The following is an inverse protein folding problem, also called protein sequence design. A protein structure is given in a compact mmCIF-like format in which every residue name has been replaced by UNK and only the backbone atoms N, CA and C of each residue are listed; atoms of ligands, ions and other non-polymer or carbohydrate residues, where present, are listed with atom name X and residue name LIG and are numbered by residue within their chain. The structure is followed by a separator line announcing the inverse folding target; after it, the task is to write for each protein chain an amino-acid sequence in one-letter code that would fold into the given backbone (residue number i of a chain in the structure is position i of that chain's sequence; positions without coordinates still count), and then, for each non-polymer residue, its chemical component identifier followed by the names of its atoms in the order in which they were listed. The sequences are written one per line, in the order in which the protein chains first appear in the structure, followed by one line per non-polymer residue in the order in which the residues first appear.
data_IF_731417330866
#
_entry.id   IF_731417330866
#
_cell.length_a   1.000
_cell.length_b   1.000
_cell.length_c   1.000
_cell.angle_alpha   90.00
_cell.angle_beta   90.00
_cell.angle_gamma   90.00
#
_symmetry.space_group_name_H-M   'P 1'
#
loop_
_entity.id
_entity.type
_entity.pdbx_description
1 polymer ?
#
# COMPACT_ATOMS: atom_id res chain seq x y z
N UNK A 1 -32.03 -1.51 11.93
CA UNK A 1 -32.78 -2.56 11.13
C UNK A 1 -31.61 -3.53 10.91
N UNK A 2 -31.40 -4.38 11.23
CA UNK A 2 -30.02 -5.37 10.33
C UNK A 2 -30.77 -5.48 8.99
N UNK A 3 -29.85 -5.42 8.41
CA UNK A 3 -30.08 -5.94 6.86
C UNK A 3 -30.00 -7.17 6.70
N UNK A 4 -31.12 -8.38 6.91
CA UNK A 4 -30.45 -9.46 6.33
C UNK A 4 -30.41 -9.87 5.41
N UNK A 5 -29.26 -11.00 4.82
CA UNK A 5 -28.79 -11.36 3.78
C UNK A 5 -28.80 -13.00 3.79
N UNK A 6 -28.86 -13.26 3.07
CA UNK A 6 -28.19 -14.90 2.87
C UNK A 6 -26.79 -14.73 1.46
N UNK A 7 -26.02 -15.65 1.53
CA UNK A 7 -24.78 -15.32 0.58
C UNK A 7 -25.46 -16.74 -0.76
N UNK A 8 -24.89 -16.19 -1.82
CA UNK A 8 -25.56 -16.49 -3.32
C UNK A 8 -24.25 -17.64 -3.73
N UNK A 9 -23.46 -17.59 -2.80
CA UNK A 9 -22.05 -18.44 -3.03
C UNK A 9 -21.62 -18.96 -1.79
N UNK A 10 -21.03 -19.89 -1.11
CA UNK A 10 -19.94 -20.35 -0.14
C UNK A 10 -19.00 -19.11 0.21
N UNK A 11 -19.30 -18.89 1.52
CA UNK A 11 -18.34 -17.63 1.94
C UNK A 11 -17.97 -18.07 3.33
N UNK A 12 -16.28 -17.16 3.58
CA UNK A 12 -15.56 -17.66 5.14
C UNK A 12 -16.85 -16.12 6.22
N UNK A 13 -16.46 -16.85 7.42
CA UNK A 13 -17.03 -16.20 8.50
C UNK A 13 -16.69 -14.49 8.61
N UNK A 14 -15.35 -14.43 8.09
CA UNK A 14 -15.40 -12.76 8.07
C UNK A 14 -15.50 -12.56 6.75
N UNK A 15 -16.13 -12.96 6.03
CA UNK A 15 -16.42 -12.37 4.44
C UNK A 15 -17.80 -11.68 5.07
N UNK A 16 -18.85 -12.55 5.88
CA UNK A 16 -20.00 -12.35 6.12
C UNK A 16 -19.81 -11.65 7.23
N UNK A 17 -18.92 -11.29 8.03
CA UNK A 17 -18.92 -9.98 9.20
C UNK A 17 -18.71 -9.14 8.62
N UNK A 18 -17.66 -8.95 7.46
CA UNK A 18 -17.28 -7.78 6.69
C UNK A 18 -19.00 -6.97 6.07
N UNK A 19 -19.66 -8.01 5.56
CA UNK A 19 -20.72 -7.36 5.10
C UNK A 19 -21.62 -7.29 6.22
N UNK A 20 -22.06 -7.87 6.55
CA UNK A 20 -23.07 -7.08 8.50
C UNK A 20 -22.52 -5.92 8.68
N UNK A 21 -21.04 -5.52 8.63
CA UNK A 21 -20.71 -4.81 9.69
C UNK A 21 -20.71 -3.35 8.45
N UNK A 22 -20.97 -3.30 7.10
CA UNK A 22 -20.92 -2.40 6.22
C UNK A 22 -22.96 -2.07 6.04
N UNK A 23 -23.39 -3.10 6.25
CA UNK A 23 -25.04 -3.16 6.41
C UNK A 23 -25.57 -2.83 7.39
N UNK A 24 -24.88 -2.96 8.81
CA UNK A 24 -25.48 -2.21 10.08
C UNK A 24 -24.58 -0.87 10.46
N UNK A 25 -23.35 -0.78 9.68
CA UNK A 25 -22.89 0.09 10.66
C UNK A 25 -22.58 0.24 11.58
N UNK A 26 -22.60 -1.02 12.46
CA UNK A 26 -22.16 -1.48 14.20
C UNK A 26 -20.97 -0.53 14.44
N UNK A 27 -19.53 -0.75 13.55
CA UNK A 27 -18.33 -0.03 14.12
C UNK A 27 -18.58 1.55 14.39
N UNK A 28 -19.41 2.23 14.20
CA UNK A 28 -19.87 3.62 15.12
C UNK A 28 -20.11 3.36 16.39
N UNK A 29 -21.69 2.42 16.26
CA UNK A 29 -21.46 2.27 17.86
C UNK A 29 -20.18 1.54 18.59
N UNK A 30 -19.64 0.52 18.40
CA UNK A 30 -18.62 0.01 19.00
C UNK A 30 -17.22 1.12 19.43
N UNK A 31 -17.61 1.95 18.38
CA UNK A 31 -16.46 3.31 18.78
C UNK A 31 -16.49 3.68 20.06
N UNK A 32 -17.98 4.21 19.99
CA UNK A 32 -18.70 4.83 21.95
C UNK A 32 -18.42 4.41 22.61
N UNK A 33 -18.87 3.15 22.38
CA UNK A 33 -18.84 1.85 23.32
C UNK A 33 -17.63 2.01 24.05
N UNK A 34 -16.39 1.71 22.88
CA UNK A 34 -15.06 1.02 23.41
C UNK A 34 -14.03 2.30 22.43
N UNK A 35 -14.01 3.60 22.70
CA UNK A 35 -13.35 4.23 22.27
C UNK A 35 -11.78 4.01 22.28
N UNK A 36 -10.58 3.54 21.21
CA UNK A 36 -9.68 3.24 20.93
C UNK A 36 -8.49 4.36 21.47
N UNK A 37 -7.12 3.81 21.27
CA UNK A 37 -6.67 4.81 21.88
C UNK A 37 -5.80 5.85 20.53
N UNK A 38 -5.98 4.60 19.57
CA UNK A 38 -5.38 4.89 17.85
C UNK A 38 -6.52 4.62 17.37
N UNK A 39 -6.87 5.01 16.19
CA UNK A 39 -7.87 4.70 14.80
C UNK A 39 -7.44 4.90 13.76
N UNK A 40 -6.82 3.83 13.14
CA UNK A 40 -6.26 4.14 11.92
C UNK A 40 -7.23 3.56 10.36
N UNK A 41 -7.05 4.65 9.80
CA UNK A 41 -7.99 5.07 8.71
C UNK A 41 -7.42 4.74 7.15
N UNK A 42 -8.28 3.79 6.32
CA UNK A 42 -7.54 3.38 5.13
C UNK A 42 -9.28 3.94 4.04
N UNK A 43 -8.42 4.25 3.08
CA UNK A 43 -9.66 4.24 1.41
C UNK A 43 -9.17 3.80 0.90
N UNK A 44 -8.80 1.82 1.49
CA UNK A 44 -9.06 1.46 0.15
C UNK A 44 -10.14 1.07 -0.36
N UNK A 45 -10.98 1.13 0.23
CA UNK A 45 -12.49 0.48 -0.33
C UNK A 45 -13.27 1.52 -1.46
N UNK A 46 -12.72 3.10 -1.08
CA UNK A 46 -13.10 4.16 -1.83
C UNK A 46 -12.17 3.71 -3.26
N UNK A 47 -11.15 3.32 -3.28
CA UNK A 47 -10.52 3.37 -4.74
C UNK A 47 -10.76 2.54 -5.60
N UNK A 48 -11.21 1.16 -5.10
CA UNK A 48 -10.85 -0.64 -5.48
C UNK A 48 -13.09 -0.67 -5.78
N UNK A 49 -13.75 -0.03 -4.77
CA UNK A 49 -15.04 -0.16 -4.94
C UNK A 49 -16.32 0.72 -5.35
N UNK A 50 -15.61 2.03 -3.98
CA UNK A 50 -16.61 2.92 -4.39
C UNK A 50 -18.09 2.39 -3.51
N UNK A 51 -19.28 3.29 -3.80
CA UNK A 51 -20.26 3.12 -2.96
C UNK A 51 -21.77 2.68 -4.49
N UNK A 52 -22.71 1.91 -3.64
CA UNK A 52 -24.25 1.90 -3.97
C UNK A 52 -24.71 3.05 -3.17
N UNK A 53 -25.54 4.17 -3.42
CA UNK A 53 -26.84 4.78 -3.40
C UNK A 53 -28.01 3.92 -3.52
N UNK A 54 -28.67 3.65 -2.42
CA UNK A 54 -30.11 3.44 -2.40
C UNK A 54 -31.14 4.29 -2.69
N UNK A 55 -32.09 3.68 -2.63
CA UNK A 55 -33.31 4.32 -3.45
C UNK A 55 -33.90 5.49 -1.95
N UNK A 56 -33.14 4.70 -1.00
CA UNK A 56 -33.68 5.95 0.70
C UNK A 56 -33.08 6.26 0.93
N UNK A 57 -31.70 6.57 -0.04
CA UNK A 57 -30.44 7.46 0.63
C UNK A 57 -29.28 7.13 1.07
N UNK A 58 -29.39 5.78 1.89
CA UNK A 58 -28.23 4.96 2.32
C UNK A 58 -27.16 4.56 1.30
N UNK A 59 -26.13 4.48 1.90
CA UNK A 59 -24.89 4.18 0.88
C UNK A 59 -24.61 2.46 1.63
N UNK A 60 -23.89 2.12 0.59
CA UNK A 60 -23.33 0.78 1.29
C UNK A 60 -22.29 0.34 -0.12
N UNK A 61 -20.94 -0.13 0.34
CA UNK A 61 -19.94 -0.12 0.21
C UNK A 61 -20.08 -1.44 -1.40
N UNK A 62 -19.73 -0.52 -2.48
CA UNK A 62 -20.15 -1.79 -3.58
C UNK A 62 -18.83 -2.61 -4.00
N UNK A 63 -19.08 -3.42 -2.65
CA UNK A 63 -17.75 -4.58 -2.54
C UNK A 63 -18.21 -6.01 -3.66
N UNK A 64 -17.46 -5.86 -4.64
CA UNK A 64 -17.97 -6.87 -5.97
C UNK A 64 -17.47 -8.29 -5.75
N UNK A 65 -16.17 -7.98 -4.41
CA UNK A 65 -15.91 -9.76 -4.37
C UNK A 65 -17.16 -10.21 -3.10
N UNK A 66 -17.67 -9.75 -2.32
CA UNK A 66 -18.37 -9.89 -1.21
C UNK A 66 -19.78 -9.50 -1.40
N UNK A 67 -19.96 -8.27 -1.37
CA UNK A 67 -21.49 -7.69 -1.26
C UNK A 67 -22.60 -8.44 -2.19
N UNK A 68 -22.21 -8.31 -3.56
CA UNK A 68 -21.97 -8.73 -4.72
C UNK A 68 -22.61 -10.32 -5.25
N UNK A 69 -22.42 -11.20 -4.07
CA UNK A 69 -22.93 -12.44 -3.95
C UNK A 69 -23.63 -12.57 -2.91
N UNK A 70 -24.76 -11.92 -2.79
CA UNK A 70 -25.99 -12.11 -1.40
C UNK A 70 -27.02 -11.36 -2.63
N UNK A 71 -27.89 -12.16 -1.58
CA UNK A 71 -29.16 -11.90 -2.09
C UNK A 71 -29.65 -10.76 -2.07
N UNK A 72 -29.26 -9.83 -1.01
CA UNK A 72 -29.61 -8.48 -0.85
C UNK A 72 -29.05 -7.76 -1.91
N UNK A 73 -28.29 -7.51 -2.36
CA UNK A 73 -27.29 -7.57 -4.04
C UNK A 73 -28.29 -7.70 -5.28
N UNK A 74 -28.81 -9.19 -5.59
CA UNK A 74 -29.69 -9.45 -6.62
C UNK A 74 -30.74 -8.66 -6.75
N UNK A 75 -31.20 -9.09 -5.73
CA UNK A 75 -32.55 -8.05 -5.40
C UNK A 75 -32.83 -6.44 -5.49
N UNK A 76 -31.39 -5.41 -5.48
CA UNK A 76 -31.16 -4.39 -5.20
C UNK A 76 -30.87 -4.31 -7.18
N UNK A 77 -30.45 -5.20 -7.94
CA UNK A 77 -30.20 -5.09 -8.93
C UNK A 77 -31.29 -5.16 -9.63
N UNK A 78 -32.12 -6.21 -9.32
CA UNK A 78 -33.64 -6.91 -10.24
C UNK A 78 -34.47 -5.86 -10.06
N UNK A 79 -34.71 -5.35 -8.52
CA UNK A 79 -36.25 -4.67 -8.15
C UNK A 79 -35.71 -3.34 -8.00
N UNK A 80 -35.04 -2.75 -7.25
CA UNK A 80 -34.86 -1.63 -6.06
C UNK A 80 -34.19 -0.71 -6.89
N UNK A 81 -33.14 -1.35 -7.48
CA UNK A 81 -32.10 -0.19 -8.47
C UNK A 81 -30.73 0.80 -7.25
N UNK A 82 -30.14 0.78 -7.54
CA UNK A 82 -29.14 1.90 -7.09
C UNK A 82 -28.46 2.32 -7.90
N UNK A 83 -27.67 3.40 -7.35
CA UNK A 83 -26.98 4.46 -8.63
C UNK A 83 -24.98 4.04 -7.85
N UNK A 84 -24.25 3.42 -9.17
CA UNK A 84 -23.08 3.23 -8.21
C UNK A 84 -22.01 4.42 -8.54
N UNK A 85 -21.50 5.02 -7.68
CA UNK A 85 -20.35 6.35 -7.70
C UNK A 85 -19.12 5.68 -7.13
N UNK A 86 -17.85 6.03 -7.98
CA UNK A 86 -16.71 5.36 -8.23
C UNK A 86 -15.88 6.44 -7.74
N UNK A 87 -14.98 6.98 -7.40
CA UNK A 87 -13.82 8.08 -7.77
C UNK A 87 -13.30 7.47 -9.22
N UNK A 88 -12.69 6.20 -9.49
CA UNK A 88 -12.50 6.37 -11.27
C UNK A 88 -13.05 6.59 -12.05
N UNK A 89 -14.60 7.02 -11.85
CA UNK A 89 -14.99 7.08 -13.11
C UNK A 89 -16.23 8.50 -13.02
N UNK A 90 -16.22 8.74 -11.64
CA UNK A 90 -16.33 10.31 -11.46
C UNK A 90 -15.78 11.05 -10.26
N UNK A 91 -14.52 11.69 -10.34
CA UNK A 91 -13.58 11.89 -9.38
C UNK A 91 -14.31 13.03 -8.75
N UNK A 92 -14.87 14.27 -9.12
CA UNK A 92 -15.15 15.44 -8.13
C UNK A 92 -16.18 15.01 -7.23
N UNK A 93 -17.27 14.16 -8.32
CA UNK A 93 -18.54 14.14 -7.29
C UNK A 93 -18.41 13.03 -6.59
N UNK A 94 -17.22 12.09 -6.80
CA UNK A 94 -17.47 11.30 -5.61
C UNK A 94 -16.63 11.64 -4.31
N UNK A 95 -15.58 12.53 -4.79
CA UNK A 95 -14.50 13.47 -3.55
C UNK A 95 -15.41 14.27 -2.96
N UNK A 96 -16.60 14.75 -3.49
CA UNK A 96 -17.38 15.74 -2.53
C UNK A 96 -18.08 14.60 -1.88
N UNK A 97 -18.70 13.87 -2.06
CA UNK A 97 -19.60 12.97 -0.98
C UNK A 97 -18.85 12.25 -0.25
N UNK A 98 -17.51 11.92 -0.37
CA UNK A 98 -16.71 11.52 0.74
C UNK A 98 -16.24 12.49 1.58
N UNK A 99 -15.91 13.55 0.86
CA UNK A 99 -15.52 15.06 1.93
C UNK A 99 -16.50 15.07 2.65
N UNK A 100 -17.62 14.92 2.32
CA UNK A 100 -19.42 15.32 3.38
C UNK A 100 -19.22 13.61 4.48
N UNK A 101 -19.15 12.85 4.22
CA UNK A 101 -19.38 11.59 5.11
C UNK A 101 -17.71 11.52 5.84
N UNK A 102 -16.92 11.86 6.00
CA UNK A 102 -15.51 12.17 6.27
C UNK A 102 -15.70 13.12 7.37
N UNK A 103 -16.68 14.27 7.27
CA UNK A 103 -16.44 15.05 7.73
C UNK A 103 -17.80 15.00 9.07
N UNK A 104 -18.69 14.61 8.81
CA UNK A 104 -19.50 13.92 9.46
C UNK A 104 -19.10 12.30 10.75
N UNK A 105 -17.99 11.68 10.07
CA UNK A 105 -17.51 10.99 10.59
C UNK A 105 -16.26 11.24 11.47
N UNK A 106 -15.65 12.42 11.03
CA UNK A 106 -14.68 13.56 12.36
C UNK A 106 -15.81 13.61 13.23
N UNK A 107 -16.73 14.27 13.25
CA UNK A 107 -17.61 14.99 13.84
C UNK A 107 -17.72 14.04 15.07
N UNK A 108 -17.82 12.75 14.71
CA UNK A 108 -18.66 11.70 15.60
C UNK A 108 -17.68 10.95 16.68
N UNK A 109 -16.14 11.05 15.83
CA UNK A 109 -15.40 10.93 16.52
C UNK A 109 -14.72 11.50 17.46
N UNK A 110 -14.96 13.08 17.25
CA UNK A 110 -14.47 14.14 18.23
C UNK A 110 -15.51 14.48 19.23
N UNK A 111 -17.12 13.82 19.12
CA UNK A 111 -18.10 13.64 20.41
C UNK A 111 -18.08 12.38 20.99
N UNK A 112 -17.73 11.52 20.17
CA UNK A 112 -17.76 10.28 21.23
C UNK A 112 -16.42 9.38 21.63
N UNK A 113 -15.19 9.98 20.81
CA UNK A 113 -13.40 9.34 21.03
C UNK A 113 -13.17 11.22 21.23
N UNK A 114 -13.23 11.84 22.02
CA UNK A 114 -12.18 12.85 22.11
C UNK A 114 -10.65 12.49 22.46
N UNK A 115 -10.56 11.06 22.95
CA UNK A 115 -9.09 11.25 23.40
C UNK A 115 -8.16 9.86 22.29
N UNK A 116 -9.47 9.96 21.35
CA UNK A 116 -8.71 8.97 20.07
C UNK A 116 -7.76 9.35 19.53
N UNK A 117 -6.77 9.32 19.14
CA UNK A 117 -5.63 9.88 18.26
C UNK A 117 -5.60 8.96 16.82
N UNK A 118 -6.16 10.04 15.29
CA UNK A 118 -6.30 9.38 14.14
C UNK A 118 -5.55 9.26 13.50
N UNK A 119 -5.29 7.95 13.00
CA UNK A 119 -3.90 8.31 12.31
C UNK A 119 -4.46 7.59 10.91
N UNK A 120 -4.08 8.43 9.86
CA UNK A 120 -4.56 8.07 8.07
C UNK A 120 -3.36 7.25 7.47
N UNK A 121 -3.66 6.28 6.96
CA UNK A 121 -2.62 5.05 6.28
C UNK A 121 -3.03 5.63 4.69
N UNK A 122 -1.48 6.26 3.79
CA UNK A 122 -1.58 6.62 3.18
C UNK A 122 -1.15 5.23 2.32
N UNK A 123 -2.48 4.61 2.06
CA UNK A 123 -2.26 3.92 0.80
C UNK A 123 -1.74 3.66 -0.62
N UNK A 124 -1.67 2.73 -1.39
CA UNK A 124 -1.42 3.02 -2.54
C UNK A 124 -1.08 1.94 -3.71
N UNK A 125 -1.20 1.49 -4.82
CA UNK A 125 -1.14 0.46 -5.52
C UNK A 125 0.46 -0.05 -6.04
N UNK A 126 0.55 -0.89 -6.24
CA UNK A 126 1.70 -1.21 -6.95
C UNK A 126 1.38 -2.31 -7.88
N UNK A 127 2.16 -2.35 -9.19
CA UNK A 127 1.76 -2.94 -10.24
C UNK A 127 3.29 -4.16 -10.92
N UNK A 128 4.03 -3.86 -9.58
CA UNK A 128 5.23 -4.78 -9.41
C UNK A 128 5.27 -6.06 -8.71
N UNK A 129 6.04 -7.02 -9.18
CA UNK A 129 5.95 -7.47 -8.10
C UNK A 129 7.36 -8.68 -8.16
N UNK A 130 7.90 -9.11 -7.30
CA UNK A 130 9.07 -9.99 -6.92
C UNK A 130 8.96 -11.59 -7.47
N UNK A 131 9.15 -12.01 -8.11
CA UNK A 131 9.26 -13.50 -8.58
C UNK A 131 9.78 -14.51 -7.63
N UNK A 132 9.22 -15.71 -7.24
CA UNK A 132 9.82 -16.42 -6.34
C UNK A 132 11.53 -16.66 -6.71
N UNK A 133 12.17 -16.56 -6.14
CA UNK A 133 13.83 -16.96 -6.51
C UNK A 133 14.28 -15.59 -7.31
N UNK A 134 13.63 -14.62 -7.95
CA UNK A 134 14.31 -13.55 -8.70
C UNK A 134 14.46 -12.58 -7.76
N UNK A 135 15.73 -11.70 -8.39
CA UNK A 135 15.93 -10.23 -7.59
C UNK A 135 15.27 -9.40 -8.70
N UNK A 136 14.45 -9.21 -9.97
CA UNK A 136 14.31 -8.36 -10.65
C UNK A 136 12.47 -8.40 -10.40
N UNK A 137 11.71 -7.19 -10.34
CA UNK A 137 10.72 -7.07 -9.93
C UNK A 137 9.96 -6.77 -11.72
N UNK A 138 9.01 -7.77 -11.90
CA UNK A 138 8.12 -7.76 -13.04
C UNK A 138 7.07 -7.40 -12.84
N UNK A 139 5.93 -6.68 -14.01
CA UNK A 139 4.63 -6.24 -13.89
C UNK A 139 4.01 -7.31 -13.36
N UNK A 140 3.26 -7.00 -12.55
CA UNK A 140 2.40 -7.73 -11.65
C UNK A 140 0.95 -8.76 -12.50
N UNK A 141 0.75 -7.91 -14.04
CA UNK A 141 0.43 -8.30 -15.23
C UNK A 141 0.48 -9.78 -15.56
N UNK A 142 2.02 -10.06 -15.27
CA UNK A 142 2.43 -11.36 -15.90
C UNK A 142 2.37 -12.06 -15.07
N UNK A 143 2.00 -12.28 -13.93
CA UNK A 143 1.79 -13.63 -12.89
C UNK A 143 0.12 -13.60 -13.04
N UNK A 144 -0.84 -12.94 -13.30
CA UNK A 144 -2.52 -13.21 -13.16
C UNK A 144 -2.93 -12.23 -13.81
N UNK A 145 -3.84 -12.97 -14.85
CA UNK A 145 -5.10 -12.50 -16.07
C UNK A 145 -6.01 -11.76 -14.87
N UNK A 146 -6.49 -10.68 -14.40
CA UNK A 146 -7.26 -9.82 -13.48
C UNK A 146 -7.61 -8.87 -14.22
N UNK A 147 -8.48 -8.21 -13.48
CA UNK A 147 -9.10 -6.72 -13.71
C UNK A 147 -7.99 -5.60 -13.79
N UNK A 148 -7.46 -4.80 -15.16
CA UNK A 148 -6.47 -3.88 -14.84
C UNK A 148 -7.15 -2.80 -13.97
N UNK A 149 -6.39 -2.25 -13.57
CA UNK A 149 -6.13 -0.67 -12.91
C UNK A 149 -5.60 0.06 -13.35
N UNK A 150 -5.45 1.54 -13.29
CA UNK A 150 -4.77 2.80 -14.19
C UNK A 150 -3.99 2.83 -12.69
N UNK A 151 -3.16 2.50 -12.51
CA UNK A 151 -2.04 2.45 -11.07
C UNK A 151 -2.10 3.64 -11.15
N UNK A 152 -1.43 4.70 -11.85
CA UNK A 152 -0.70 6.35 -11.76
C UNK A 152 -2.34 6.82 -11.34
N UNK A 153 -3.87 6.44 -12.25
CA UNK A 153 -4.83 7.39 -11.93
C UNK A 153 -5.42 7.16 -10.04
N UNK A 154 -5.36 5.57 -9.63
CA UNK A 154 -5.62 5.15 -8.99
C UNK A 154 -5.10 5.92 -7.89
N UNK A 155 -3.69 5.88 -7.78
CA UNK A 155 -3.08 6.30 -6.88
C UNK A 155 -3.22 7.93 -6.47
N UNK A 156 -2.63 8.75 -7.72
CA UNK A 156 -3.03 9.68 -7.21
C UNK A 156 -4.49 10.50 -7.32
N UNK A 157 -5.51 9.81 -7.37
CA UNK A 157 -6.74 9.56 -6.27
C UNK A 157 -6.93 9.31 -4.93
N UNK A 158 -5.92 8.71 -4.72
CA UNK A 158 -5.60 8.24 -2.82
C UNK A 158 -5.24 8.80 -2.51
N UNK A 159 -3.95 9.62 -2.94
CA UNK A 159 -3.54 10.67 -2.79
C UNK A 159 -4.06 11.95 -2.16
N UNK A 160 -5.44 12.48 -3.26
CA UNK A 160 -6.13 13.40 -2.96
C UNK A 160 -6.76 13.04 -2.02
N UNK A 161 -7.27 11.72 -1.33
CA UNK A 161 -7.75 11.58 -0.33
C UNK A 161 -7.12 11.59 1.13
N UNK A 162 -6.00 11.42 0.95
CA UNK A 162 -4.89 11.39 1.97
C UNK A 162 -4.67 13.02 2.33
N UNK A 163 -4.65 13.32 1.37
CA UNK A 163 -3.69 14.62 1.93
C UNK A 163 -5.20 15.68 2.32
N UNK A 164 -6.39 15.47 1.77
CA UNK A 164 -7.65 16.25 2.12
C UNK A 164 -8.28 15.88 3.83
N UNK A 165 -7.79 14.34 4.27
CA UNK A 165 -7.74 13.86 5.37
C UNK A 165 -6.68 14.32 5.95
N UNK A 166 -5.88 14.67 6.02
CA UNK A 166 -4.15 15.23 6.90
C UNK A 166 -4.38 16.22 7.00
N UNK A 167 -4.93 16.99 5.67
CA UNK A 167 -4.89 19.10 5.81
C UNK A 167 -6.10 19.00 6.26
N UNK A 168 -7.07 18.74 6.46
CA UNK A 168 -8.12 19.50 6.98
C UNK A 168 -8.50 18.94 8.36
N UNK A 169 -8.15 17.74 8.66
CA UNK A 169 -8.52 17.35 10.49
C UNK A 169 -7.20 17.68 11.52
N UNK A 170 -5.63 17.87 10.64
CA UNK A 170 -4.82 17.66 11.43
C UNK A 170 -4.00 16.28 11.84
N UNK A 171 -5.38 15.48 11.53
CA UNK A 171 -4.46 13.56 12.16
C UNK A 171 -3.30 13.36 11.43
N UNK A 172 -2.36 12.74 12.49
CA UNK A 172 -1.17 12.13 11.81
C UNK A 172 -1.54 11.22 10.83
N UNK A 173 -0.09 10.61 9.73
CA UNK A 173 -0.30 10.38 8.87
C UNK A 173 1.07 8.83 8.95
N UNK A 174 0.76 8.24 8.48
CA UNK A 174 1.49 6.95 8.09
C UNK A 174 1.82 7.01 6.62
N UNK A 175 2.55 7.41 5.92
CA UNK A 175 3.31 7.91 4.33
C UNK A 175 4.49 6.70 3.91
N UNK A 176 4.20 5.67 3.06
CA UNK A 176 5.13 5.16 3.23
C UNK A 176 4.93 4.86 1.55
N UNK A 177 4.28 5.59 0.69
CA UNK A 177 4.08 5.69 -0.93
C UNK A 177 5.96 5.68 -1.59
N UNK A 178 6.56 6.82 -1.15
CA UNK A 178 7.91 6.52 -1.96
C UNK A 178 9.10 5.97 -1.46
N UNK A 179 8.25 4.47 -0.71
CA UNK A 179 9.57 3.82 -0.19
C UNK A 179 9.87 2.94 -1.03
N UNK A 180 9.00 2.49 -2.20
CA UNK A 180 9.21 1.30 -3.65
C UNK A 180 8.70 0.06 -2.94
N UNK A 181 7.68 0.32 -1.99
CA UNK A 181 7.24 -1.34 -1.91
C UNK A 181 6.44 -2.01 -3.24
N UNK A 182 6.44 -3.17 -3.22
CA UNK A 182 6.11 -4.27 -4.17
C UNK A 182 5.76 -5.01 -3.67
N UNK A 183 5.11 -5.91 -4.51
CA UNK A 183 3.84 -7.09 -4.16
C UNK A 183 5.08 -8.16 -4.12
N UNK A 184 4.72 -9.37 -3.44
CA UNK A 184 5.26 -10.91 -4.08
C UNK A 184 4.34 -11.71 -4.06
N UNK A 185 5.40 -12.73 -4.92
CA UNK A 185 3.83 -13.95 -5.41
C UNK A 185 3.67 -15.06 -4.41
N UNK A 186 4.60 -14.81 -3.07
CA UNK A 186 3.88 -15.94 -2.03
C UNK A 186 3.01 -15.15 -0.71
N UNK A 187 2.96 -13.94 -1.14
CA UNK A 187 2.13 -12.79 0.03
C UNK A 187 0.75 -13.96 0.44
N UNK A 188 0.62 -13.84 1.56
CA UNK A 188 -0.66 -14.92 2.36
C UNK A 188 -1.86 -15.17 1.95
N UNK A 189 -2.01 -13.92 1.40
CA UNK A 189 -3.43 -13.29 0.40
C UNK A 189 -2.95 -13.43 -1.12
N UNK A 190 -2.17 -13.91 -1.50
CA UNK A 190 -1.69 -14.17 -2.91
C UNK A 190 -1.22 -12.78 -3.75
N UNK A 191 -0.41 -12.64 -4.74
CA UNK A 191 -0.39 -11.12 -5.61
C UNK A 191 -1.50 -10.36 -5.76
N UNK A 192 -1.31 -9.22 -5.51
CA UNK A 192 -2.40 -8.07 -5.63
C UNK A 192 -1.60 -6.68 -5.47
N UNK A 193 -2.34 -5.88 -5.77
CA UNK A 193 -1.83 -4.25 -6.18
C UNK A 193 -1.10 -3.85 -4.33
N UNK A 194 -2.35 -4.00 -3.66
CA UNK A 194 -2.13 -3.64 -2.20
C UNK A 194 -1.52 -4.84 -1.23
N UNK A 195 -1.15 -6.30 -1.69
CA UNK A 195 -0.62 -6.75 -0.94
C UNK A 195 1.50 -6.81 -0.80
N UNK A 196 1.51 -5.75 -0.04
CA UNK A 196 3.11 -5.34 -0.21
C UNK A 196 3.67 -6.89 0.45
N UNK A 197 5.19 -6.46 0.02
CA UNK A 197 5.91 -7.55 0.72
C UNK A 197 5.88 -7.37 2.04
N UNK A 198 6.49 -8.23 2.77
CA UNK A 198 6.15 -8.53 4.43
C UNK A 198 6.99 -7.11 5.28
N UNK A 199 8.01 -6.73 4.60
CA UNK A 199 8.90 -5.72 5.45
C UNK A 199 7.94 -4.09 5.73
N UNK A 200 7.23 -4.23 4.81
CA UNK A 200 6.18 -3.05 4.46
C UNK A 200 5.28 -3.18 5.72
N UNK A 201 4.60 -3.91 6.10
CA UNK A 201 3.67 -4.57 7.70
C UNK A 201 4.94 -4.20 8.42
N UNK A 202 5.97 -4.17 9.03
CA UNK A 202 6.93 -4.57 9.74
C UNK A 202 7.44 -2.36 9.81
N UNK A 203 7.20 -1.86 8.91
CA UNK A 203 7.40 -0.53 8.76
C UNK A 203 6.51 0.18 8.83
N UNK A 204 5.30 -0.31 8.75
CA UNK A 204 4.16 0.85 9.14
C UNK A 204 3.74 0.42 10.59
N UNK A 205 4.36 -0.88 11.33
CA UNK A 205 4.11 -1.29 12.83
C UNK A 205 5.01 -0.09 13.58
N UNK A 206 6.35 -0.01 13.14
CA UNK A 206 7.40 0.65 13.65
C UNK A 206 7.03 1.87 13.13
N UNK A 207 6.18 2.81 12.43
CA UNK A 207 5.97 4.06 12.49
C UNK A 207 4.78 4.25 13.62
N UNK A 208 3.59 3.72 13.88
CA UNK A 208 2.71 3.39 14.35
C UNK A 208 3.44 3.38 15.70
N UNK A 209 4.30 2.78 16.20
CA UNK A 209 5.04 2.76 17.60
C UNK A 209 5.48 4.35 17.77
N UNK A 210 6.57 4.87 16.61
CA UNK A 210 6.96 6.41 16.82
C UNK A 210 5.65 7.35 17.06
N UNK A 211 4.61 6.88 16.08
CA UNK A 211 3.66 8.08 17.02
C UNK A 211 3.24 7.74 18.28
N UNK A 212 2.89 6.62 19.01
CA UNK A 212 2.44 6.39 19.95
C UNK A 212 3.90 7.27 20.92
N UNK A 213 5.27 6.89 20.83
CA UNK A 213 6.31 7.19 21.63
C UNK A 213 6.59 8.96 21.58
N UNK A 214 6.50 9.62 20.38
CA UNK A 214 5.86 10.95 20.40
C UNK A 214 5.06 11.69 21.24
N UNK A 215 3.97 10.78 22.24
CA UNK A 215 3.34 11.39 23.07
C UNK A 215 3.43 10.70 24.23
N UNK A 216 4.49 9.89 24.33
CA UNK A 216 4.78 9.43 25.81
C UNK A 216 6.29 9.78 26.20
N UNK A 217 7.32 10.14 25.61
CA UNK A 217 8.53 10.58 25.48
C UNK A 217 8.88 12.09 25.43
N UNK A 218 10.01 12.53 26.77
CA UNK A 218 10.51 13.44 26.81
C UNK A 218 11.35 13.93 25.69
N UNK A 219 10.89 15.49 24.98
CA UNK A 219 11.90 15.87 23.63
C UNK A 219 12.89 14.79 23.54
N UNK A 220 14.46 15.03 24.32
CA UNK A 220 15.69 14.67 24.55
C UNK A 220 15.69 13.18 23.95
N UNK A 221 14.46 12.19 24.90
CA UNK A 221 14.48 10.85 24.55
C UNK A 221 14.06 10.69 22.81
N UNK A 222 12.75 10.91 22.71
CA UNK A 222 12.24 11.61 21.05
C UNK A 222 13.15 11.38 19.72
N UNK A 223 13.73 12.52 20.21
CA UNK A 223 15.24 12.92 19.41
C UNK A 223 16.49 11.93 19.36
N UNK A 224 16.49 11.42 20.49
CA UNK A 224 17.15 9.92 20.33
C UNK A 224 17.12 9.12 19.45
N UNK A 225 14.91 8.34 20.29
CA UNK A 225 14.64 7.31 19.06
C UNK A 225 14.48 7.21 18.03
N UNK A 226 14.31 9.01 17.55
CA UNK A 226 14.19 9.54 15.75
C UNK A 226 15.48 9.43 15.33
N UNK A 227 16.76 9.89 15.70
CA UNK A 227 17.90 9.63 15.19
C UNK A 227 18.37 8.07 14.84
N UNK A 228 18.22 7.37 15.60
CA UNK A 228 18.71 6.07 15.54
C UNK A 228 17.71 5.32 14.39
N UNK A 229 16.44 5.54 14.53
CA UNK A 229 15.24 5.21 13.26
C UNK A 229 16.35 5.76 12.39
N UNK A 230 15.94 6.95 12.11
CA UNK A 230 16.73 7.40 10.88
C UNK A 230 17.67 7.52 10.73
N UNK A 231 19.16 6.93 10.90
CA UNK A 231 20.40 6.80 11.00
C UNK A 231 20.22 5.21 9.98
N UNK A 232 19.33 4.38 11.02
CA UNK A 232 18.93 2.93 9.92
C UNK A 232 18.43 2.94 8.96
N UNK A 233 17.44 3.19 8.44
CA UNK A 233 16.55 3.80 7.64
C UNK A 233 17.79 4.51 6.69
N UNK A 234 18.53 5.91 6.77
CA UNK A 234 19.64 5.57 5.48
C UNK A 234 20.60 4.29 5.65
N UNK A 235 20.93 4.22 6.15
CA UNK A 235 21.97 3.10 6.37
C UNK A 235 21.50 2.02 5.16
N UNK A 236 19.96 1.54 5.82
CA UNK A 236 19.20 0.82 4.96
C UNK A 236 18.90 1.12 3.02
N UNK A 237 18.71 2.41 2.96
CA UNK A 237 18.83 3.05 1.81
C UNK A 237 20.04 3.43 0.77
N UNK A 238 20.68 3.15 1.72
CA UNK A 238 22.45 3.26 1.18
C UNK A 238 23.06 2.22 0.83
N UNK A 239 22.86 1.12 1.90
CA UNK A 239 22.68 -0.26 1.08
C UNK A 239 21.85 -0.91 -0.07
N UNK A 240 20.57 -0.76 -0.04
CA UNK A 240 20.12 -1.06 -1.05
C UNK A 240 20.37 -0.06 -2.11
N UNK A 241 20.56 0.84 -2.21
CA UNK A 241 20.93 2.15 -3.35
C UNK A 241 22.36 1.22 -4.43
N UNK A 242 23.19 1.25 -3.15
CA UNK A 242 24.70 0.98 -3.71
C UNK A 242 25.08 -0.74 -4.36
N UNK A 243 23.55 -2.01 -3.52
CA UNK A 243 23.48 -2.85 -4.39
C UNK A 243 22.44 -2.82 -5.89
N UNK A 244 21.78 -1.86 -5.88
CA UNK A 244 20.84 -1.58 -6.95
C UNK A 244 21.99 -1.49 -8.22
N UNK A 245 22.69 -0.55 -7.92
CA UNK A 245 23.81 0.12 -8.73
C UNK A 245 25.25 -1.07 -8.94
N UNK A 246 25.46 -2.00 -8.38
CA UNK A 246 26.43 -3.38 -8.38
C UNK A 246 25.57 -4.40 -9.28
N UNK A 247 24.42 -4.60 -9.11
CA UNK A 247 23.73 -5.66 -9.51
C UNK A 247 23.34 -5.17 -11.23
N UNK A 248 23.00 -3.68 -11.10
CA UNK A 248 22.58 -3.26 -12.42
C UNK A 248 24.22 -2.93 -13.61
N UNK A 249 25.04 -2.58 -13.05
CA UNK A 249 26.08 -3.31 -13.78
C UNK A 249 26.73 -4.41 -14.12
N UNK A 250 26.94 -5.27 -13.22
CA UNK A 250 27.21 -6.61 -13.00
C UNK A 250 26.15 -7.03 -14.47
N UNK A 251 24.50 -7.14 -14.28
CA UNK A 251 23.67 -7.02 -15.85
C UNK A 251 24.01 -6.58 -16.62
N UNK A 252 24.76 -5.71 -17.24
CA UNK A 252 24.68 -4.31 -18.38
C UNK A 252 25.70 -5.68 -18.69
N UNK A 253 26.87 -6.21 -18.14
CA UNK A 253 28.06 -6.42 -18.48
C UNK A 253 28.01 -8.05 -19.08
N UNK A 254 26.82 -8.74 -18.09
CA UNK A 254 26.37 -10.17 -18.36
C UNK A 254 25.76 -10.15 -19.80
N UNK A 255 24.64 -8.82 -20.08
CA UNK A 255 23.70 -8.74 -21.06
C UNK A 255 24.97 -8.31 -22.56
N UNK A 256 26.29 -7.61 -22.25
CA UNK A 256 27.27 -6.98 -23.16
C UNK A 256 27.98 -8.49 -23.92
N UNK A 257 28.16 -9.52 -23.09
CA UNK A 257 29.04 -10.60 -23.25
C UNK A 257 28.28 -11.89 -24.09
N UNK A 258 26.65 -11.62 -23.60
CA UNK A 258 26.24 -12.39 -24.14
C UNK A 258 25.83 -12.32 -25.42
N UNK A 259 25.83 -10.68 -26.00
CA UNK A 259 25.76 -10.41 -27.00
C UNK A 259 26.88 -10.53 -28.10
N UNK A 260 28.02 -10.46 -27.44
CA UNK A 260 29.69 -11.06 -28.21
C UNK A 260 30.01 -12.41 -28.55
N UNK A 261 28.79 -13.25 -27.98
CA UNK A 261 28.84 -14.73 -28.30
C UNK A 261 30.52 -15.30 -27.76
N UNK A 262 30.23 -16.77 -27.21
CA UNK A 262 30.96 -17.34 -26.44
C UNK A 262 32.32 -17.52 -26.25
N UNK A 263 32.68 -17.21 -27.75
CA UNK A 263 34.16 -17.27 -28.19
C UNK A 263 34.89 -15.64 -27.61
N UNK A 264 33.80 -14.64 -28.33
CA UNK A 264 34.23 -13.56 -28.04
C UNK A 264 34.68 -12.87 -26.28
N UNK A 265 33.13 -13.34 -25.83
CA UNK A 265 33.00 -13.01 -23.98
C UNK A 265 33.93 -14.07 -23.84
N UNK A 266 34.78 -14.82 -23.54
CA UNK A 266 35.96 -15.29 -23.26
C UNK A 266 37.42 -14.63 -23.15
N UNK A 267 37.41 -14.00 -24.70
CA UNK A 267 38.57 -13.50 -24.72
C UNK A 267 38.31 -12.48 -24.27
N UNK A 268 37.30 -11.35 -23.90
CA UNK A 268 36.91 -10.17 -23.76
C UNK A 268 37.18 -9.97 -21.75
N UNK A 269 36.66 -11.65 -21.62
CA UNK A 269 37.06 -11.34 -19.91
C UNK A 269 38.85 -11.91 -19.46
N UNK A 270 39.03 -12.71 -20.30
CA UNK A 270 40.88 -12.73 -20.36
C UNK A 270 41.50 -11.27 -20.77
N UNK A 271 41.05 -10.39 -22.15
CA UNK A 271 41.78 -9.65 -22.00
C UNK A 271 42.14 -8.35 -20.76
N UNK A 272 40.27 -8.40 -20.15
CA UNK A 272 40.31 -7.30 -19.03
C UNK A 272 41.11 -7.66 -17.44
N UNK A 273 41.19 -9.09 -17.73
CA UNK A 273 41.84 -9.97 -16.38
C UNK A 273 43.75 -9.53 -16.08
N UNK A 274 43.94 -9.45 -17.48
CA UNK A 274 45.49 -9.03 -17.81
C UNK A 274 45.49 -7.54 -17.76
N UNK A 275 44.33 -6.76 -18.25
CA UNK A 275 44.64 -4.68 -17.88
C UNK A 275 44.31 -4.48 -16.90
N UNK A 276 43.53 -5.29 -15.79
CA UNK A 276 43.54 -5.30 -14.27
C UNK A 276 44.86 -5.65 -13.51
N UNK A 277 45.22 -6.60 -13.75
CA UNK A 277 46.37 -7.35 -13.05
C UNK A 277 47.93 -6.54 -13.37
N UNK A 278 47.96 -5.66 -15.19
CA UNK A 278 49.01 -4.52 -15.59
C UNK A 278 48.64 -3.18 -14.24
N UNK A 279 47.29 -3.13 -14.07
CA UNK A 279 47.00 -1.48 -13.87
C UNK A 279 47.48 -1.65 -12.00
N UNK A 280 47.10 -2.97 -12.25
CA UNK A 280 47.62 -3.36 -10.14
C UNK A 280 49.01 -3.41 -9.66
N UNK A 281 49.55 -3.58 -11.13
CA UNK A 281 50.90 -3.82 -10.71
C UNK A 281 51.31 -2.50 -11.22
N UNK A 282 51.07 -1.38 -11.86
CA UNK A 282 52.03 -0.53 -11.98
C UNK A 282 51.77 0.27 -11.00
N UNK A 283 50.80 0.31 -10.32
CA UNK A 283 50.10 0.96 -9.40
C UNK A 283 51.44 0.48 -7.86
N UNK A 284 51.03 -0.52 -7.68
CA UNK A 284 52.29 -0.79 -6.95
C UNK A 284 54.13 -0.32 -7.14
N UNK A 285 54.39 -0.12 -8.42
CA UNK A 285 55.53 -0.18 -9.00
C UNK A 285 55.62 1.61 -8.99
N UNK A 286 54.97 2.34 -8.51
CA UNK A 286 54.82 4.02 -8.11
C UNK A 286 54.60 4.02 -6.68
N UNK A 287 54.66 3.66 -5.35
CA UNK A 287 54.53 3.58 -4.47
C UNK A 287 55.82 3.07 -3.55
N UNK A 288 56.40 2.84 -4.33
CA UNK A 288 58.60 2.27 -4.00
C UNK A 288 58.94 3.28 -4.30
N UNK A 289 60.02 4.45 -3.33
CA UNK A 289 61.07 4.72 -3.53
C UNK A 289 62.06 3.68 -3.65
#
# INVERSE_FOLDING_TARGET
MEAEFTPTKSMSDYDLWNIRSDLSRELLGLLAEQPPDYLVLDFFADIHFGVLRLRDGRFVTNNRWKTHHTDFYQDLAANDGFERLRILDDPDRYFELWSEALERFAAYVGEHCPDTKVVVHCGFNTDELVPPGETRPVPLRSFKKGVRIDVPLANALWRRLDDHATSTYGWDAIDLRDEGYLTCADHPWGPFYVHYTMDYYHRFLAELDLIDLRGRLAPEDLALVQGIADAGHEHAVRYARQWTETTRAQEERIAELEGLGLVRSVRFALGQRVRQARAARNDAAKEQP
#
